data_IF_272489664070
#
_entry.id   IF_272489664070
#
_cell.length_a   1.000
_cell.length_b   1.000
_cell.length_c   1.000
_cell.angle_alpha   90.00
_cell.angle_beta   90.00
_cell.angle_gamma   90.00
#
_symmetry.space_group_name_H-M   'P 1'
#
loop_
_entity.id
_entity.type
_entity.pdbx_description
1 polymer ?
#
# COMPACT_ATOMS: atom_id res chain seq x y z
N UNK A 1 26.73 -2.48 17.70
CA UNK A 1 24.93 -2.00 17.53
C UNK A 1 24.48 -3.36 16.97
N UNK A 2 23.57 -4.00 17.81
CA UNK A 2 22.84 -5.29 17.42
C UNK A 2 21.64 -4.45 16.46
N UNK A 3 21.58 -4.85 15.19
CA UNK A 3 20.56 -4.56 13.93
C UNK A 3 19.41 -6.09 14.54
N UNK A 4 18.60 -5.59 14.69
CA UNK A 4 17.61 -6.76 14.54
C UNK A 4 16.96 -7.06 13.27
N UNK A 5 16.93 -7.91 12.91
CA UNK A 5 15.91 -8.58 11.67
C UNK A 5 15.02 -7.68 11.25
N UNK A 6 13.88 -7.81 12.11
CA UNK A 6 12.96 -7.27 12.06
C UNK A 6 11.99 -6.61 13.20
N UNK A 7 11.64 -4.91 12.84
CA UNK A 7 11.29 -4.66 14.69
C UNK A 7 9.80 -4.98 14.61
N UNK A 8 9.67 -4.42 16.03
CA UNK A 8 8.51 -4.77 16.73
C UNK A 8 7.41 -3.83 15.93
N UNK A 9 6.21 -4.84 16.02
CA UNK A 9 5.16 -4.41 15.41
C UNK A 9 4.88 -2.97 16.24
N UNK A 10 4.68 -1.77 15.47
CA UNK A 10 4.41 -0.18 16.44
C UNK A 10 6.00 0.74 16.37
N UNK A 11 7.13 0.01 15.93
CA UNK A 11 7.82 0.29 15.91
C UNK A 11 9.00 0.21 13.94
N UNK A 12 7.77 -0.04 13.36
CA UNK A 12 8.28 0.51 11.83
C UNK A 12 8.51 1.43 10.87
N UNK A 13 9.15 2.69 11.78
CA UNK A 13 9.47 4.17 11.94
C UNK A 13 11.22 3.70 12.01
N UNK A 14 11.70 2.29 12.86
CA UNK A 14 13.13 2.14 13.12
C UNK A 14 13.34 1.19 11.94
N UNK A 15 14.38 1.68 11.94
CA UNK A 15 15.44 0.41 10.38
C UNK A 15 15.76 -0.79 11.20
N UNK A 16 15.42 -1.72 10.36
CA UNK A 16 15.91 -3.15 10.57
C UNK A 16 16.89 -3.90 9.51
N UNK A 17 17.77 -4.75 9.03
CA UNK A 17 17.89 -6.04 8.54
C UNK A 17 17.29 -5.78 7.64
N UNK A 18 16.03 -6.05 7.47
CA UNK A 18 14.80 -6.48 6.53
C UNK A 18 15.00 -4.86 5.86
N UNK A 19 14.73 -3.33 6.81
CA UNK A 19 14.68 -2.60 5.72
C UNK A 19 15.77 -2.07 5.00
N UNK A 20 16.82 -2.45 5.70
CA UNK A 20 18.26 -2.10 4.87
C UNK A 20 18.24 -2.79 3.72
N UNK A 21 18.19 -4.72 3.90
CA UNK A 21 18.35 -5.02 2.93
C UNK A 21 16.91 -4.74 1.47
N UNK A 22 15.94 -4.55 2.14
CA UNK A 22 14.57 -3.98 1.10
C UNK A 22 15.22 -2.49 -0.01
N UNK A 23 16.10 -1.44 1.00
CA UNK A 23 16.56 -0.47 0.36
C UNK A 23 17.52 -0.62 -0.37
N UNK A 24 18.51 -1.90 -0.02
CA UNK A 24 19.63 -2.01 -1.43
C UNK A 24 19.03 -2.55 -2.72
N UNK A 25 18.04 -3.64 -2.46
CA UNK A 25 17.22 -4.37 -3.40
C UNK A 25 16.74 -2.94 -4.30
N UNK A 26 16.22 -2.07 -3.65
CA UNK A 26 15.47 -0.78 -4.65
C UNK A 26 16.40 0.05 -4.92
N UNK A 27 17.75 0.61 -4.33
CA UNK A 27 18.51 1.03 -5.20
C UNK A 27 19.60 0.46 -6.21
N UNK A 28 19.65 -0.73 -6.06
CA UNK A 28 20.40 -1.91 -7.12
C UNK A 28 19.58 -1.91 -8.43
N UNK A 29 18.03 -1.50 -7.72
CA UNK A 29 17.30 -2.09 -9.14
C UNK A 29 16.86 -0.76 -10.16
N UNK A 30 17.74 0.31 -9.48
CA UNK A 30 17.28 2.10 -9.81
C UNK A 30 18.82 1.90 -10.82
N UNK A 31 20.11 1.24 -10.29
CA UNK A 31 21.02 0.77 -10.92
C UNK A 31 21.08 0.04 -11.95
N UNK A 32 20.13 -0.71 -12.23
CA UNK A 32 20.46 -1.97 -12.97
C UNK A 32 21.09 -2.65 -12.88
N UNK A 33 21.84 -3.04 -11.49
CA UNK A 33 22.39 -4.03 -11.02
C UNK A 33 21.77 -5.27 -10.58
N UNK A 34 20.91 -6.01 -11.54
CA UNK A 34 19.89 -6.64 -11.18
C UNK A 34 19.88 -8.19 -10.83
N UNK A 35 21.48 -8.40 -10.46
CA UNK A 35 21.96 -9.43 -9.70
C UNK A 35 22.16 -9.00 -8.13
N UNK A 36 22.57 -7.83 -7.93
CA UNK A 36 22.81 -7.56 -6.41
C UNK A 36 21.13 -6.64 -6.25
N UNK A 37 20.35 -6.38 -7.21
CA UNK A 37 19.04 -6.74 -6.84
C UNK A 37 18.39 -7.63 -6.25
N UNK A 38 18.66 -8.68 -6.82
CA UNK A 38 18.24 -10.23 -7.04
C UNK A 38 18.39 -10.75 -5.06
N UNK A 39 19.41 -10.61 -5.08
CA UNK A 39 20.24 -11.01 -4.17
C UNK A 39 19.87 -10.23 -2.56
N UNK A 40 19.32 -8.81 -2.54
CA UNK A 40 18.96 -8.33 -1.32
C UNK A 40 17.58 -8.24 -1.58
N UNK A 41 16.90 -8.38 -2.40
CA UNK A 41 15.39 -8.62 -2.28
C UNK A 41 14.71 -10.13 -2.01
N UNK A 42 15.54 -11.28 -2.16
CA UNK A 42 15.57 -12.45 -1.44
C UNK A 42 16.05 -12.20 -0.05
N UNK A 43 16.99 -12.01 0.64
CA UNK A 43 17.09 -11.37 2.16
C UNK A 43 16.23 -10.75 2.82
N UNK A 44 15.56 -9.81 1.55
CA UNK A 44 14.73 -8.81 2.37
C UNK A 44 13.41 -9.63 2.98
N UNK A 45 12.81 -10.05 1.50
CA UNK A 45 12.05 -11.00 1.64
C UNK A 45 11.72 -12.36 3.16
N UNK A 46 12.86 -13.05 2.89
CA UNK A 46 13.33 -14.13 4.04
C UNK A 46 13.14 -13.41 5.78
N UNK A 47 13.10 -11.89 5.68
CA UNK A 47 12.83 -11.05 6.78
C UNK A 47 11.48 -10.35 6.61
N UNK A 48 10.73 -10.59 6.07
CA UNK A 48 9.77 -8.92 5.67
C UNK A 48 8.43 -10.18 6.30
N UNK A 49 7.65 -9.26 6.87
CA UNK A 49 6.11 -9.70 7.24
C UNK A 49 5.41 -10.43 5.98
N UNK A 50 4.69 -11.17 6.18
CA UNK A 50 3.46 -11.42 5.34
C UNK A 50 2.95 -10.23 4.77
N UNK A 51 2.13 -10.50 3.75
CA UNK A 51 0.76 -9.81 3.04
C UNK A 51 -0.09 -9.89 3.77
N UNK A 52 -0.74 -8.52 3.94
CA UNK A 52 -2.07 -8.47 4.82
C UNK A 52 -3.00 -8.68 3.97
N UNK A 53 -4.14 -9.35 4.26
CA UNK A 53 -5.16 -9.78 3.11
C UNK A 53 -6.40 -8.84 3.49
N UNK A 54 -6.46 -7.54 2.25
CA UNK A 54 -7.08 -6.58 2.70
C UNK A 54 -9.05 -6.59 2.69
N UNK A 55 -9.28 -8.18 2.95
CA UNK A 55 -10.68 -8.62 2.91
C UNK A 55 -10.79 -8.72 4.35
N UNK A 56 -9.53 -8.75 5.37
CA UNK A 56 -9.63 -8.74 6.69
C UNK A 56 -9.95 -7.52 7.29
N UNK A 57 -9.98 -6.51 6.38
CA UNK A 57 -10.50 -5.06 7.03
C UNK A 57 -11.90 -5.12 6.73
N UNK A 58 -12.51 -4.35 8.12
CA UNK A 58 -13.79 -4.08 8.39
C UNK A 58 -14.52 -3.44 7.54
N UNK A 59 -14.69 -4.05 6.64
CA UNK A 59 -15.49 -3.04 5.58
C UNK A 59 -17.47 -3.70 5.41
N UNK A 60 -17.39 -3.64 6.87
CA UNK A 60 -19.23 -4.02 7.00
C UNK A 60 -20.02 -2.90 7.08
N UNK A 61 -19.71 -1.57 7.07
CA UNK A 61 -20.54 -0.10 7.26
C UNK A 61 -19.69 1.18 6.77
N UNK A 62 -20.46 1.32 4.88
CA UNK A 62 -19.60 2.56 4.81
C UNK A 62 -20.40 3.20 5.85
N UNK A 63 -19.49 4.52 5.81
CA UNK A 63 -19.47 5.65 6.46
C UNK A 63 -19.62 7.21 5.62
N UNK A 64 -20.40 8.33 5.81
CA UNK A 64 -20.31 9.39 5.26
C UNK A 64 -19.42 9.70 5.63
N UNK A 65 -18.97 10.69 4.63
CA UNK A 65 -17.68 11.04 4.26
C UNK A 65 -17.61 12.78 3.98
N UNK A 66 -17.23 13.46 4.78
CA UNK A 66 -17.10 13.66 6.26
C UNK A 66 -18.06 13.18 7.10
N UNK A 67 -17.79 12.97 7.90
CA UNK A 67 -18.43 13.06 9.10
C UNK A 67 -19.75 14.22 9.35
N UNK A 68 -18.96 15.25 9.03
CA UNK A 68 -19.66 17.17 9.36
C UNK A 68 -20.41 17.78 7.98
N UNK A 69 -21.85 17.06 7.44
CA UNK A 69 -22.69 18.03 7.52
C UNK A 69 -23.08 18.66 6.08
N UNK A 70 -21.80 18.82 4.95
CA UNK A 70 -22.22 19.36 3.81
C UNK A 70 -22.07 18.83 2.82
N UNK A 71 -21.21 17.52 3.16
CA UNK A 71 -20.75 16.65 1.79
C UNK A 71 -21.38 15.26 1.61
N UNK A 72 -22.44 15.04 2.30
CA UNK A 72 -22.95 13.76 2.59
C UNK A 72 -23.92 12.68 1.62
N UNK A 73 -22.91 13.28 0.47
CA UNK A 73 -22.96 12.29 -0.83
C UNK A 73 -21.41 11.63 -0.72
N UNK A 74 -20.53 11.66 -0.03
CA UNK A 74 -19.48 10.61 -0.02
C UNK A 74 -19.38 9.96 1.16
N UNK A 75 -18.71 8.46 0.60
CA UNK A 75 -19.18 7.20 1.51
C UNK A 75 -17.75 6.53 1.46
N UNK A 76 -17.13 6.81 2.70
CA UNK A 76 -15.95 5.86 3.28
C UNK A 76 -16.13 4.26 2.96
N UNK A 77 -15.80 3.32 2.30
CA UNK A 77 -16.21 1.56 1.89
C UNK A 77 -15.28 0.94 2.94
N UNK A 78 -14.57 1.52 3.45
CA UNK A 78 -13.43 1.00 5.21
C UNK A 78 -14.22 1.96 6.32
N UNK A 79 -14.30 1.18 7.05
CA UNK A 79 -15.16 1.08 8.66
C UNK A 79 -14.30 1.00 9.37
N UNK A 80 -12.89 0.55 9.51
CA UNK A 80 -11.89 0.71 10.52
C UNK A 80 -11.85 1.92 10.91
N UNK A 81 -12.89 2.66 11.59
CA UNK A 81 -12.89 3.62 12.48
C UNK A 81 -12.09 4.51 11.96
N UNK A 82 -12.18 5.55 11.69
CA UNK A 82 -11.73 7.00 12.68
C UNK A 82 -10.77 6.57 13.93
N UNK A 83 -10.00 5.81 14.00
CA UNK A 83 -8.68 5.44 14.79
C UNK A 83 -7.81 6.38 13.86
N UNK A 84 -7.72 8.05 14.02
CA UNK A 84 -7.00 8.74 13.75
C UNK A 84 -5.63 8.46 14.97
N UNK A 85 -5.43 7.26 14.93
CA UNK A 85 -4.45 7.50 15.68
C UNK A 85 -3.06 6.67 15.46
N UNK A 86 -1.97 7.38 15.68
CA UNK A 86 -0.86 7.12 14.69
C UNK A 86 -0.23 5.50 15.38
N UNK A 87 -0.61 4.88 16.27
CA UNK A 87 -0.60 4.18 16.44
C UNK A 87 -1.02 2.92 15.61
N UNK A 88 -1.65 3.01 14.84
CA UNK A 88 -2.91 2.01 13.89
C UNK A 88 -1.86 2.40 12.56
N UNK A 89 -1.69 3.36 12.15
CA UNK A 89 -0.68 2.90 10.56
C UNK A 89 1.11 2.80 11.33
N UNK A 90 1.50 2.49 12.53
CA UNK A 90 2.84 2.00 12.87
C UNK A 90 2.20 0.53 12.86
N UNK A 91 1.22 0.03 13.10
CA UNK A 91 1.13 -1.17 13.18
C UNK A 91 0.79 -2.31 11.86
N UNK A 92 0.31 -1.57 11.37
CA UNK A 92 0.05 -2.12 9.64
C UNK A 92 1.07 -3.19 9.52
N UNK A 93 1.00 -4.82 9.26
CA UNK A 93 1.72 -5.71 9.69
C UNK A 93 2.58 -5.93 8.11
N UNK A 94 2.41 -5.46 7.26
CA UNK A 94 3.07 -4.95 5.81
C UNK A 94 4.59 -4.17 6.12
N UNK A 95 4.56 -2.78 6.52
CA UNK A 95 5.22 -1.76 6.89
C UNK A 95 6.26 -2.43 7.52
N UNK A 96 7.29 -2.94 6.51
CA UNK A 96 9.10 -2.58 6.99
C UNK A 96 10.19 -2.03 7.11
N UNK A 97 9.56 -0.34 6.82
CA UNK A 97 10.13 0.77 7.21
C UNK A 97 9.55 2.15 6.77
N UNK A 98 8.44 2.53 7.86
CA UNK A 98 7.73 3.70 7.39
C UNK A 98 8.73 5.12 7.34
N UNK A 99 8.38 6.25 6.55
CA UNK A 99 8.28 7.43 6.18
C UNK A 99 6.90 8.08 6.56
N UNK A 100 7.06 9.49 7.01
CA UNK A 100 5.38 9.78 6.80
C UNK A 100 5.70 11.67 6.22
N UNK A 101 5.01 11.89 5.20
CA UNK A 101 4.69 13.10 4.59
C UNK A 101 3.82 13.84 5.07
N UNK A 102 4.11 15.19 5.82
CA UNK A 102 3.01 15.77 6.46
C UNK A 102 2.21 16.82 4.70
N UNK A 103 1.24 17.05 4.99
CA UNK A 103 0.29 17.80 4.33
C UNK A 103 0.17 16.76 3.14
N UNK A 104 0.93 15.72 2.64
CA UNK A 104 1.05 15.39 1.59
C UNK A 104 -0.85 15.10 0.76
N UNK A 105 -1.50 14.17 1.44
CA UNK A 105 -2.85 13.86 1.46
C UNK A 105 -3.99 15.07 1.27
N UNK A 106 -3.54 16.22 1.17
CA UNK A 106 -4.43 17.52 1.68
C UNK A 106 -3.86 17.95 -0.04
N UNK A 107 -3.06 18.42 -0.32
CA UNK A 107 -2.34 18.96 -1.56
C UNK A 107 -2.83 18.09 -3.30
N UNK A 108 -2.65 16.95 -3.05
CA UNK A 108 -2.16 15.93 -3.87
C UNK A 108 -3.91 14.99 -4.46
N UNK A 109 -4.02 14.70 -5.49
CA UNK A 109 -5.28 14.26 -5.88
C UNK A 109 -4.70 13.12 -6.65
N UNK A 110 -5.48 11.87 -7.21
CA UNK A 110 -4.78 11.14 -7.69
C UNK A 110 -5.03 11.38 -9.75
N UNK A 111 -3.91 11.32 -10.13
CA UNK A 111 -3.91 11.07 -11.90
C UNK A 111 -4.97 10.46 -12.58
N UNK A 112 -5.84 10.64 -13.90
CA UNK A 112 -6.80 9.92 -14.43
C UNK A 112 -5.95 8.35 -14.90
N UNK A 113 -4.83 8.52 -14.84
CA UNK A 113 -4.02 7.88 -15.32
C UNK A 113 -3.31 6.70 -14.30
N UNK A 114 -3.50 6.95 -12.97
CA UNK A 114 -3.91 6.04 -11.76
C UNK A 114 -4.93 5.45 -11.62
N UNK A 115 -5.85 6.06 -11.68
CA UNK A 115 -7.31 5.72 -11.44
C UNK A 115 -7.78 4.70 -12.73
N UNK A 116 -7.20 4.67 -13.88
CA UNK A 116 -7.22 3.88 -15.14
C UNK A 116 -6.64 2.59 -14.75
N UNK A 117 -5.56 2.33 -14.11
CA UNK A 117 -4.82 1.29 -13.33
C UNK A 117 -6.04 0.51 -12.81
N UNK A 118 -6.77 0.85 -12.23
CA UNK A 118 -7.87 -0.26 -11.26
C UNK A 118 -9.01 -0.74 -12.66
N UNK A 119 -8.76 -1.48 -13.28
CA UNK A 119 -9.59 -2.03 -14.43
C UNK A 119 -10.55 -2.59 -13.80
N UNK A 120 -10.59 -3.41 -12.76
CA UNK A 120 -11.08 -3.99 -11.69
C UNK A 120 -11.67 -2.92 -10.62
N UNK A 121 -12.05 -1.93 -10.67
CA UNK A 121 -12.09 -0.84 -9.75
C UNK A 121 -13.18 -1.59 -8.47
N UNK A 122 -13.53 -2.05 -8.71
CA UNK A 122 -15.06 -2.51 -7.49
C UNK A 122 -14.65 -3.99 -7.06
N UNK A 123 -13.83 -5.04 -7.46
CA UNK A 123 -13.04 -5.79 -6.82
C UNK A 123 -11.60 -5.75 -6.41
N UNK A 124 -11.12 -4.60 -6.39
CA UNK A 124 -10.03 -4.62 -5.68
C UNK A 124 -10.08 -3.21 -5.15
N UNK A 125 -9.66 -3.95 -3.54
CA UNK A 125 -10.10 -3.43 -2.60
C UNK A 125 -9.56 -2.13 -2.30
N UNK A 126 -8.15 -1.96 -2.72
CA UNK A 126 -7.26 -1.03 -3.00
C UNK A 126 -8.56 0.10 -3.12
N UNK A 127 -9.02 0.46 -4.63
CA UNK A 127 -9.32 1.34 -4.54
C UNK A 127 -10.68 1.88 -3.74
N UNK A 128 -11.47 1.62 -3.09
CA UNK A 128 -12.47 1.86 -1.91
C UNK A 128 -11.38 2.06 -0.69
N UNK A 129 -10.36 1.60 -0.50
CA UNK A 129 -9.36 1.84 0.56
C UNK A 129 -8.37 3.54 0.48
N UNK A 130 -8.30 3.46 -0.95
CA UNK A 130 -7.47 4.80 -1.30
C UNK A 130 -7.75 6.27 -1.68
N UNK A 131 -8.96 5.41 -2.06
CA UNK A 131 -9.73 7.65 -2.89
C UNK A 131 -11.48 7.46 -2.53
N UNK A 132 -11.08 8.40 -1.92
CA UNK A 132 -12.38 9.19 -2.10
C UNK A 132 -13.26 9.87 -2.62
N UNK A 133 -14.50 10.02 -3.61
CA UNK A 133 -14.90 10.69 -4.41
C UNK A 133 -15.81 12.19 -4.34
N UNK A 134 -15.21 13.01 -4.12
CA UNK A 134 -15.81 14.16 -4.00
C UNK A 134 -15.36 14.66 -2.40
N UNK A 135 -14.49 13.83 -1.95
CA UNK A 135 -14.54 14.15 -0.39
C UNK A 135 -13.39 15.29 0.02
N UNK A 136 -13.61 16.18 0.49
CA UNK A 136 -12.66 16.63 0.79
C UNK A 136 -13.00 17.51 2.40
N UNK A 137 -12.52 16.85 3.45
CA UNK A 137 -12.80 17.37 4.91
C UNK A 137 -12.54 18.43 5.25
N UNK A 138 -11.25 19.05 4.91
CA UNK A 138 -10.39 20.53 5.67
C UNK A 138 -11.15 22.07 4.98
N UNK A 139 -11.70 21.60 3.97
CA UNK A 139 -12.19 23.04 3.53
C UNK A 139 -13.86 23.24 3.26
N UNK A 140 -14.31 22.05 3.43
CA UNK A 140 -16.04 21.72 3.36
C UNK A 140 -16.44 22.26 1.49
N UNK A 141 -15.41 22.11 1.02
CA UNK A 141 -15.96 22.18 -0.14
C UNK A 141 -15.86 20.99 -0.90
N UNK A 142 -16.87 20.90 -1.75
CA UNK A 142 -17.16 19.40 -2.94
C UNK A 142 -15.92 19.64 -4.25
N UNK A 143 -14.97 18.58 -4.14
CA UNK A 143 -14.54 18.43 -5.35
C UNK A 143 -15.11 17.69 -6.13
N UNK A 144 -15.02 17.95 -7.53
CA UNK A 144 -14.96 17.41 -8.58
C UNK A 144 -14.06 16.47 -9.02
N UNK A 145 -13.51 15.31 -7.86
CA UNK A 145 -12.65 14.82 -8.50
C UNK A 145 -12.31 13.40 -6.94
N UNK A 146 -11.38 12.47 -7.18
CA UNK A 146 -10.90 11.71 -6.66
C UNK A 146 -10.33 12.40 -5.59
N UNK A 147 -10.26 12.07 -4.13
CA UNK A 147 -9.06 12.15 -3.25
C UNK A 147 -8.35 10.91 -2.63
N UNK A 148 -7.17 11.18 -1.94
CA UNK A 148 -7.15 10.00 -1.20
C UNK A 148 -7.80 9.87 -0.36
N UNK A 149 -7.70 8.99 0.14
CA UNK A 149 -8.44 8.43 1.53
C UNK A 149 -7.74 8.87 2.77
N UNK A 150 -8.30 9.32 3.76
CA UNK A 150 -6.95 9.77 5.46
C UNK A 150 -7.57 8.97 6.07
N UNK A 151 -6.79 7.91 5.46
CA UNK A 151 -6.58 6.72 6.30
C UNK A 151 -6.37 7.17 7.52
N UNK A 152 -5.20 7.55 7.70
CA UNK A 152 -3.73 7.57 8.32
C UNK A 152 -4.07 9.18 9.32
N UNK A 153 -4.44 10.09 9.38
CA UNK A 153 -4.57 11.27 9.77
C UNK A 153 -4.92 12.12 8.48
N UNK A 154 -5.40 13.35 8.89
CA UNK A 154 -5.91 14.43 8.06
C UNK A 154 -4.45 15.26 6.97
N UNK A 155 -3.54 14.48 7.72
CA UNK A 155 -2.16 15.57 6.99
C UNK A 155 -1.02 14.99 6.26
N UNK A 156 -1.38 13.47 5.98
CA UNK A 156 0.21 12.30 6.01
C UNK A 156 -0.20 11.27 5.02
N UNK A 157 1.08 11.66 4.04
CA UNK A 157 0.90 10.60 2.99
C UNK A 157 2.09 9.65 4.27
N UNK A 158 1.88 8.14 3.75
CA UNK A 158 2.82 7.24 4.04
C UNK A 158 3.60 6.90 2.40
N UNK A 159 4.86 7.10 2.98
CA UNK A 159 6.14 6.55 2.30
C UNK A 159 7.13 5.55 2.64
N UNK A 160 7.66 4.74 2.30
CA UNK A 160 8.70 3.45 2.95
C UNK A 160 8.45 2.44 2.49
N UNK A 161 9.62 1.01 3.23
CA UNK A 161 9.16 0.06 2.74
C UNK A 161 8.25 -1.16 2.67
N UNK A 162 7.02 -1.54 2.28
CA UNK A 162 6.78 -2.45 2.35
C UNK A 162 7.15 -4.14 1.83
N UNK A 163 6.10 -4.74 2.51
CA UNK A 163 6.18 -6.74 2.33
C UNK A 163 5.59 -6.44 0.47
N UNK A 164 4.48 -5.83 -0.13
CA UNK A 164 4.17 -5.31 -0.52
C UNK A 164 5.29 -4.89 -2.31
N UNK A 165 5.72 -4.55 -2.00
CA UNK A 165 6.54 -3.41 -2.47
C UNK A 165 7.71 -4.48 -3.05
N UNK A 166 8.41 -5.37 -1.85
CA UNK A 166 9.26 -6.17 -1.64
C UNK A 166 8.81 -7.38 -3.04
N UNK A 167 7.46 -7.72 -2.60
CA UNK A 167 7.19 -8.96 -3.79
C UNK A 167 7.24 -8.12 -5.14
N UNK A 168 6.70 -7.16 -5.51
CA UNK A 168 6.66 -6.47 -6.77
C UNK A 168 8.08 -6.41 -7.53
N UNK A 169 9.22 -5.68 -6.33
CA UNK A 169 10.46 -6.10 -6.56
C UNK A 169 10.91 -7.13 -7.32
N UNK A 170 11.03 -8.08 -6.54
CA UNK A 170 10.93 -9.65 -7.23
C UNK A 170 10.21 -10.37 -8.45
N UNK A 171 8.95 -9.49 -8.47
CA UNK A 171 8.37 -10.04 -9.68
C UNK A 171 8.87 -9.54 -10.38
N UNK A 172 9.14 -8.15 -10.75
CA UNK A 172 10.18 -7.36 -11.92
C UNK A 172 11.07 -7.84 -12.42
N UNK A 173 12.19 -8.23 -11.62
CA UNK A 173 13.51 -9.28 -11.46
C UNK A 173 13.54 -10.44 -12.09
N UNK A 174 12.26 -11.15 -11.75
CA UNK A 174 12.06 -12.31 -12.45
C UNK A 174 11.62 -12.61 -13.77
N UNK A 175 10.59 -10.71 -14.42
CA UNK A 175 9.92 -10.98 -15.54
C UNK A 175 11.18 -10.28 -16.30
N UNK A 176 12.00 -9.18 -16.03
CA UNK A 176 13.91 -8.98 -16.52
C UNK A 176 14.21 -9.82 -16.89
N UNK A 177 14.78 -10.76 -16.05
CA UNK A 177 15.31 -12.14 -16.41
C UNK A 177 14.65 -12.99 -17.20
N UNK A 178 13.64 -12.65 -18.24
CA UNK A 178 12.73 -13.80 -19.24
C UNK A 178 11.81 -14.44 -18.52
N UNK A 179 12.05 -15.02 -16.92
CA UNK A 179 11.09 -15.76 -16.23
C UNK A 179 9.46 -15.11 -15.74
N UNK A 180 8.85 -14.90 -17.14
CA UNK A 180 7.46 -15.02 -16.77
C UNK A 180 6.94 -15.45 -15.93
N UNK A 181 6.65 -16.46 -16.01
CA UNK A 181 5.98 -18.04 -15.11
C UNK A 181 6.09 -17.43 -13.43
N UNK A 182 7.71 -17.23 -13.11
CA UNK A 182 8.27 -17.16 -11.52
C UNK A 182 7.24 -16.08 -11.38
N UNK A 183 7.89 -14.67 -12.17
CA UNK A 183 7.12 -13.52 -11.77
C UNK A 183 5.44 -13.49 -11.85
N UNK A 184 4.85 -14.55 -12.22
CA UNK A 184 3.24 -14.33 -12.22
C UNK A 184 3.25 -15.18 -11.14
N UNK A 185 3.91 -16.70 -10.61
CA UNK A 185 3.54 -16.86 -9.32
C UNK A 185 3.75 -16.24 -8.11
N UNK A 186 5.23 -15.13 -8.55
CA UNK A 186 4.87 -14.32 -6.96
C UNK A 186 4.36 -13.27 -7.22
N UNK A 187 3.42 -12.92 -8.03
CA UNK A 187 2.78 -12.24 -7.93
C UNK A 187 0.92 -12.42 -7.45
N UNK A 188 0.91 -13.68 -7.82
CA UNK A 188 -0.12 -14.39 -7.40
C UNK A 188 -1.23 -14.34 -5.72
N UNK A 189 -0.32 -14.49 -5.04
CA UNK A 189 -0.75 -13.98 -3.31
C UNK A 189 -0.62 -12.73 -3.19
N UNK A 190 -0.13 -11.67 -3.54
CA UNK A 190 -0.04 -10.21 -3.39
C UNK A 190 -1.81 -10.21 -4.30
N UNK A 191 -1.74 -10.28 -5.42
CA UNK A 191 -3.34 -9.77 -6.02
C UNK A 191 -4.33 -10.58 -5.22
N UNK A 192 -4.65 -11.63 -4.87
CA UNK A 192 -5.26 -12.36 -3.84
C UNK A 192 -5.54 -12.08 -2.80
N UNK A 193 -4.76 -11.50 -2.17
CA UNK A 193 -4.56 -10.81 -1.16
C UNK A 193 -5.12 -8.95 -1.52
N UNK A 194 -5.51 -8.61 -2.47
CA UNK A 194 -6.09 -7.14 -2.75
C UNK A 194 -7.59 -7.28 -3.03
N UNK A 195 -7.77 -8.17 -3.89
CA UNK A 195 -9.08 -8.74 -4.27
C UNK A 195 -10.08 -9.10 -3.97
N UNK A 196 -11.66 -8.88 -4.04
CA UNK A 196 -12.40 -9.55 -3.54
C UNK A 196 -12.07 -11.16 -3.74
N UNK A 197 -12.44 -12.43 -3.27
CA UNK A 197 -12.38 -13.30 -3.32
C UNK A 197 -12.69 -13.96 -4.44
N UNK A 198 -11.66 -14.62 -5.14
CA UNK A 198 -12.25 -15.37 -6.19
C UNK A 198 -12.88 -14.47 -7.45
N UNK A 199 -12.67 -12.98 -7.38
CA UNK A 199 -12.27 -12.34 -8.86
C UNK A 199 -11.06 -11.76 -9.11
N UNK A 200 -9.77 -12.13 -8.55
CA UNK A 200 -8.78 -11.66 -8.77
C UNK A 200 -8.14 -12.37 -10.26
N UNK A 201 -8.08 -11.68 -11.81
CA UNK A 201 -8.14 -12.11 -12.47
C UNK A 201 -7.23 -13.10 -12.96
N UNK A 202 -6.83 -14.13 -13.62
CA UNK A 202 -5.64 -14.92 -14.00
C UNK A 202 -4.72 -14.35 -14.67
N UNK A 203 -3.30 -13.95 -14.02
CA UNK A 203 -2.51 -13.27 -15.07
C UNK A 203 -2.03 -14.06 -15.89
N UNK A 204 -1.97 -13.79 -17.76
CA UNK A 204 -2.03 -14.79 -18.40
C UNK A 204 -0.22 -13.71 -18.88
N UNK A 205 0.67 -14.99 -19.63
CA UNK A 205 1.73 -14.33 -20.14
C UNK A 205 1.34 -14.06 -21.67
#
# INVERSE_FOLDING_TARGET
YCVVDRVQEGFAWRASKCAIYGAFARVYLYMNDYDNATTYVDKALALAPGLYDYNNLDWATPVPYPATGTMAEDTLHYCETHNWNLQKIYKWSEWIYIRLQYLATQWHSPSQELLDCYVDGKNDRRFDLFYVEHGNRRFSVAYDWYRYNQLYDDCYAISGLTAAELVLMKAELQARSANWQDALVTLAPLREARFLPGTATVLTA
#
